data_IF_029952936287
#
_entry.id   IF_029952936287
#
_cell.length_a   1.000
_cell.length_b   1.000
_cell.length_c   1.000
_cell.angle_alpha   90.00
_cell.angle_beta   90.00
_cell.angle_gamma   90.00
#
_symmetry.space_group_name_H-M   'P 1'
#
loop_
_entity.id
_entity.type
_entity.pdbx_description
1 polymer ?
#
# COMPACT_ATOMS: atom_id res chain seq x y z
N UNK A 1 -13.48 6.38 1.42
CA UNK A 1 -12.82 4.91 1.69
C UNK A 1 -12.35 4.75 0.44
N UNK A 2 -11.14 3.36 0.58
CA UNK A 2 -10.55 3.16 -0.05
C UNK A 2 -10.58 1.31 -0.17
N UNK A 3 -10.48 0.38 -1.17
CA UNK A 3 -10.22 -0.64 -0.97
C UNK A 3 -9.07 -1.51 -0.64
N UNK A 4 -8.22 -1.15 -1.49
CA UNK A 4 -6.82 -2.27 -1.18
C UNK A 4 -5.86 -1.03 -1.37
N UNK A 5 -6.14 0.14 -2.26
CA UNK A 5 -4.93 1.17 -2.50
C UNK A 5 -4.20 0.96 -3.60
N UNK A 6 -4.90 0.53 -4.73
CA UNK A 6 -4.11 0.27 -5.77
C UNK A 6 -3.39 1.91 -6.41
N UNK A 7 -3.99 3.05 -6.16
CA UNK A 7 -3.75 4.07 -6.62
C UNK A 7 -2.39 4.37 -6.40
N UNK A 8 -2.04 4.96 -4.91
CA UNK A 8 -1.30 5.10 -4.61
C UNK A 8 0.59 4.15 -4.76
N UNK A 9 0.27 2.27 -5.34
CA UNK A 9 1.02 1.83 -5.31
C UNK A 9 1.25 2.21 -6.76
N UNK A 10 0.68 2.45 -7.58
CA UNK A 10 0.87 2.95 -9.03
C UNK A 10 1.64 4.02 -8.93
N UNK A 11 1.45 5.22 -8.10
CA UNK A 11 2.11 6.23 -8.18
C UNK A 11 3.65 5.81 -7.51
N UNK A 12 3.25 4.97 -6.79
CA UNK A 12 4.81 4.85 -6.16
C UNK A 12 5.86 3.95 -6.91
N UNK A 13 5.19 3.01 -7.67
CA UNK A 13 6.08 2.35 -8.60
C UNK A 13 6.30 3.70 -10.10
N UNK A 14 6.16 4.73 -10.15
CA UNK A 14 6.47 5.48 -11.12
C UNK A 14 7.65 6.59 -10.29
N UNK A 15 7.71 6.47 -9.00
CA UNK A 15 8.35 7.16 -8.36
C UNK A 15 7.86 8.85 -8.18
N UNK A 16 6.54 8.43 -7.76
CA UNK A 16 5.75 10.27 -7.53
C UNK A 16 5.31 9.88 -5.99
N UNK A 17 5.73 10.46 -5.54
CA UNK A 17 5.84 10.91 -3.90
C UNK A 17 4.14 10.80 -3.76
N UNK A 18 3.70 10.34 -2.31
CA UNK A 18 2.49 10.03 -2.05
C UNK A 18 1.89 10.62 -0.86
N UNK A 19 0.70 11.51 -1.24
CA UNK A 19 -0.09 12.21 0.23
C UNK A 19 -0.82 11.38 0.32
N UNK A 20 -1.34 10.63 1.31
CA UNK A 20 -3.07 10.01 0.88
C UNK A 20 -3.56 9.74 2.90
N UNK A 21 -4.98 9.63 2.50
CA UNK A 21 -5.94 9.39 4.12
C UNK A 21 -4.64 8.14 5.30
N UNK A 22 -4.99 8.63 6.08
CA UNK A 22 -4.23 8.51 8.04
C UNK A 22 -5.59 6.92 8.06
N UNK A 23 -6.27 6.47 7.04
CA UNK A 23 -7.67 5.62 7.22
C UNK A 23 -7.72 4.66 6.74
N UNK A 24 -8.84 3.38 6.72
CA UNK A 24 -8.81 2.52 6.11
C UNK A 24 -7.51 1.37 6.02
N UNK A 25 -7.48 0.80 4.35
CA UNK A 25 -6.43 0.36 4.32
C UNK A 25 -5.22 1.19 3.70
N UNK A 26 -5.28 2.30 3.24
CA UNK A 26 -3.79 2.79 3.17
C UNK A 26 -2.69 2.99 4.42
N UNK A 27 -2.82 3.16 5.04
CA UNK A 27 -1.45 3.08 6.13
C UNK A 27 -0.87 1.77 6.62
N UNK A 28 -2.08 0.61 6.09
CA UNK A 28 -1.31 -0.88 6.20
C UNK A 28 0.06 -0.56 4.75
N UNK A 29 -1.45 -0.36 3.70
CA UNK A 29 -0.89 -0.74 2.00
C UNK A 29 0.98 0.25 1.81
N UNK A 30 0.64 1.47 2.31
CA UNK A 30 1.50 2.47 1.72
C UNK A 30 2.76 2.56 2.83
N UNK A 31 2.78 1.76 3.93
CA UNK A 31 3.89 1.82 4.88
C UNK A 31 4.32 3.17 5.49
N UNK A 32 5.53 3.19 5.27
CA UNK A 32 6.21 4.59 5.60
C UNK A 32 6.64 5.48 4.30
N UNK A 33 6.20 4.79 3.63
CA UNK A 33 6.21 5.45 1.74
C UNK A 33 5.67 6.98 1.30
N UNK A 34 4.63 6.64 2.51
CA UNK A 34 3.65 8.10 2.28
C UNK A 34 3.72 9.41 3.05
N UNK A 35 3.28 10.59 2.59
CA UNK A 35 2.69 11.48 4.41
C UNK A 35 0.79 11.02 4.39
N UNK A 36 0.98 10.63 5.22
CA UNK A 36 0.04 10.28 6.03
C UNK A 36 -0.69 10.97 6.72
N UNK A 37 -2.41 11.48 6.14
CA UNK A 37 -3.03 12.97 6.60
C UNK A 37 -4.32 12.47 6.95
N UNK A 38 -5.01 13.66 8.28
CA UNK A 38 -6.47 12.55 8.52
C UNK A 38 -7.01 13.87 7.33
N UNK A 39 -7.53 12.64 6.55
CA UNK A 39 -8.88 13.51 5.51
C UNK A 39 -9.47 14.59 5.66
N UNK A 40 -9.94 14.74 6.98
CA UNK A 40 -10.65 15.36 7.15
C UNK A 40 -10.66 16.95 7.69
N UNK A 41 -9.13 16.99 7.72
CA UNK A 41 -8.30 18.17 8.63
C UNK A 41 -7.50 18.80 6.51
N UNK A 42 -8.05 19.64 6.49
CA UNK A 42 -8.15 20.32 5.18
C UNK A 42 -6.20 20.96 5.47
N UNK A 43 -5.18 21.82 6.69
CA UNK A 43 -4.67 22.22 7.21
C UNK A 43 -3.13 20.91 6.83
N UNK A 44 -3.90 19.60 7.58
CA UNK A 44 -2.93 18.61 7.00
C UNK A 44 -2.43 18.29 5.92
N UNK A 45 -3.72 17.98 4.90
CA UNK A 45 -3.74 18.13 3.31
C UNK A 45 -3.00 18.72 2.93
N UNK A 46 -2.86 20.08 3.12
CA UNK A 46 -2.21 21.20 2.45
C UNK A 46 -0.62 21.37 2.94
N UNK A 47 -0.29 20.97 3.86
CA UNK A 47 1.03 20.79 4.99
C UNK A 47 1.56 19.60 3.88
N UNK A 48 0.49 18.28 3.92
CA UNK A 48 1.41 17.24 3.34
C UNK A 48 1.50 17.43 1.68
N UNK A 49 1.04 18.03 1.20
CA UNK A 49 0.43 18.53 -0.29
C UNK A 49 2.42 19.49 -0.23
N UNK A 50 2.23 20.27 0.50
CA UNK A 50 3.23 21.52 0.32
C UNK A 50 4.78 20.77 0.46
N UNK A 51 5.00 19.97 1.66
CA UNK A 51 5.81 19.61 1.89
C UNK A 51 6.48 18.06 0.85
N UNK A 52 5.66 17.54 0.22
CA UNK A 52 5.96 16.35 -1.12
C UNK A 52 6.62 17.10 -1.91
N UNK A 53 5.49 18.46 -2.88
CA UNK A 53 6.54 19.50 -3.44
C UNK A 53 7.13 20.22 -2.89
N UNK A 54 7.63 20.91 -1.98
CA UNK A 54 9.03 21.45 -1.70
C UNK A 54 10.09 21.49 -1.01
N UNK A 55 9.78 20.46 0.01
CA UNK A 55 10.77 19.43 0.84
C UNK A 55 11.38 18.90 -0.44
N UNK A 56 12.79 18.84 -0.94
CA UNK A 56 13.62 18.01 -1.73
C UNK A 56 13.63 17.05 -1.34
N UNK A 57 14.51 17.03 -0.25
CA UNK A 57 15.05 16.10 0.72
C UNK A 57 14.16 14.45 1.41
N UNK A 58 12.55 15.35 1.64
CA UNK A 58 11.68 14.41 1.71
C UNK A 58 10.82 13.50 0.07
N UNK A 59 11.07 14.54 -0.80
CA UNK A 59 10.74 14.11 -1.84
C UNK A 59 11.45 12.52 -2.10
N UNK A 60 12.46 13.13 -2.24
CA UNK A 60 13.50 11.86 -2.54
C UNK A 60 13.31 10.48 -1.69
N UNK A 61 13.38 10.70 -0.35
CA UNK A 61 12.99 9.64 0.54
C UNK A 61 11.77 8.52 0.05
N UNK A 62 10.65 9.64 0.12
CA UNK A 62 9.36 9.25 -0.01
C UNK A 62 9.25 8.06 -1.89
N UNK A 63 10.12 8.57 -2.42
CA UNK A 63 10.38 8.11 -4.03
C UNK A 63 11.78 6.88 -4.03
N UNK A 64 12.62 6.80 -3.06
CA UNK A 64 12.96 5.73 -2.52
C UNK A 64 12.46 4.87 -1.69
N UNK A 65 11.57 4.86 -0.79
CA UNK A 65 10.57 4.14 0.39
C UNK A 65 9.41 3.45 -0.57
N UNK A 66 9.04 4.26 -1.53
CA UNK A 66 7.73 3.97 -2.70
C UNK A 66 8.15 2.42 -3.60
N UNK A 67 9.73 3.09 -4.23
CA UNK A 67 10.00 1.32 -4.83
C UNK A 67 10.31 0.52 -3.44
N UNK A 68 10.76 0.44 -2.85
CA UNK A 68 10.98 -0.41 -1.64
C UNK A 68 9.64 -1.30 -1.17
N UNK A 69 8.55 0.06 -1.09
CA UNK A 69 7.05 -0.45 -0.77
C UNK A 69 6.34 -1.53 -1.68
N UNK A 70 6.25 -1.02 -3.31
CA UNK A 70 5.49 -1.61 -3.97
C UNK A 70 6.28 -2.94 -4.22
N UNK A 71 7.81 -3.23 -4.43
CA UNK A 71 8.26 -4.39 -3.95
C UNK A 71 8.06 -5.31 -3.43
N UNK A 72 7.14 -5.04 -2.59
CA UNK A 72 6.56 -6.51 -1.61
C UNK A 72 5.00 -6.86 -2.05
N UNK A 73 4.83 -6.01 -3.06
CA UNK A 73 2.98 -6.47 -3.99
C UNK A 73 3.66 -6.62 -4.87
N UNK A 74 3.10 -8.50 -5.65
CA UNK A 74 3.03 -9.06 -6.44
C UNK A 74 2.19 -10.00 -6.92
N UNK A 75 1.03 -9.68 -7.81
CA UNK A 75 0.03 -10.79 -7.99
C UNK A 75 0.81 -11.92 -8.60
N UNK A 76 2.37 -12.52 -8.62
CA UNK A 76 2.44 -13.40 -9.32
C UNK A 76 2.78 -14.37 -6.99
N UNK A 77 3.35 -13.29 -6.63
CA UNK A 77 3.45 -14.13 -5.43
C UNK A 77 2.00 -14.27 -4.76
N UNK A 78 1.00 -13.43 -4.95
CA UNK A 78 -0.54 -13.63 -4.64
C UNK A 78 -0.96 -14.86 -5.04
N UNK A 79 -0.67 -15.21 -6.20
CA UNK A 79 -1.01 -16.20 -6.83
C UNK A 79 -0.70 -17.98 -6.19
N UNK A 80 0.47 -17.56 -6.08
CA UNK A 80 1.26 -18.73 -5.83
C UNK A 80 0.68 -19.04 -4.41
N UNK A 81 0.56 -18.26 -3.41
CA UNK A 81 0.37 -18.31 -1.89
C UNK A 81 -1.43 -18.75 -2.01
N UNK A 82 -2.10 -18.06 -2.76
CA UNK A 82 -3.09 -19.12 -3.13
C UNK A 82 -3.03 -20.26 -3.30
N UNK A 83 -2.46 -20.76 -4.60
CA UNK A 83 -2.49 -22.28 -5.21
C UNK A 83 -1.81 -22.97 -3.68
N UNK A 84 -1.07 -22.61 -3.06
CA UNK A 84 -0.62 -23.44 -1.70
C UNK A 84 -1.74 -23.77 -0.58
N UNK A 85 -2.53 -22.92 -0.88
CA UNK A 85 -3.54 -22.65 0.67
C UNK A 85 -4.49 -23.93 -0.38
N UNK A 86 -5.37 -23.55 -1.35
CA UNK A 86 -6.10 -24.54 -2.09
C UNK A 86 -5.47 -26.03 -2.06
N UNK A 87 -4.13 -25.94 -2.46
CA UNK A 87 -3.45 -27.64 -2.08
C UNK A 87 -3.36 -28.20 -0.99
N UNK A 88 -2.93 -27.48 0.05
CA UNK A 88 -3.05 -28.29 1.08
C UNK A 88 -4.62 -28.24 2.04
N UNK A 89 -5.34 -27.56 1.28
CA UNK A 89 -7.38 -28.01 1.59
C UNK A 89 -7.44 -28.84 0.95
N UNK A 90 -7.23 -29.08 -0.64
CA UNK A 90 -7.73 -29.95 -1.74
C UNK A 90 -6.84 -31.25 -1.65
N UNK A 91 -5.84 -31.47 -0.68
CA UNK A 91 -5.31 -32.87 -0.69
C UNK A 91 -5.93 -33.76 0.54
N UNK A 92 -6.54 -32.31 1.56
CA UNK A 92 -7.30 -33.58 2.90
C UNK A 92 -8.66 -34.12 1.98
N UNK A 93 -8.81 -35.35 2.27
CA UNK A 93 -10.05 -35.69 2.35
C UNK A 93 -11.08 -35.11 3.09
N UNK A 94 -12.42 -34.73 2.65
CA UNK A 94 -13.19 -33.97 3.14
C UNK A 94 -13.91 -34.98 4.12
N UNK A 95 -13.83 -34.12 6.09
CA UNK A 95 -14.58 -35.14 6.80
C UNK A 95 -15.20 -34.51 7.07
N UNK A 96 -16.14 -35.22 6.85
CA UNK A 96 -17.94 -34.62 7.06
C UNK A 96 -17.96 -35.36 8.35
N UNK A 97 -18.08 -33.86 9.57
CA UNK A 97 -18.70 -34.72 11.33
C UNK A 97 -20.09 -35.14 10.98
N UNK A 98 -20.40 -36.45 11.24
CA UNK A 98 -21.36 -37.05 12.01
C UNK A 98 -21.85 -36.61 12.93
#
# INVERSE_FOLDING_TARGET
YEGFGLPPLEAMAQGTPVVTSNTSSLPEVVGNAAVLVNPENVFEIMHGIKAALLDQQLRETLKQRGYEQVARFSWESSVRRMLDIYDRIGAKPFQRAV
#
